data_IF_841176868535
#
_entry.id   IF_841176868535
#
_cell.length_a   1.000
_cell.length_b   1.000
_cell.length_c   1.000
_cell.angle_alpha   90.00
_cell.angle_beta   90.00
_cell.angle_gamma   90.00
#
_symmetry.space_group_name_H-M   'P 1'
#
loop_
_entity.id
_entity.type
_entity.pdbx_description
1 polymer ?
#
# COMPACT_ATOMS: atom_id res chain seq x y z
N UNK A 1 5.38 6.80 -5.94
CA UNK A 1 4.95 6.03 -4.83
C UNK A 1 3.43 6.22 -5.11
N UNK A 2 2.68 7.27 -6.02
CA UNK A 2 1.58 7.25 -5.96
C UNK A 2 0.97 6.21 -6.31
N UNK A 3 1.32 5.03 -7.15
CA UNK A 3 0.85 4.02 -7.74
C UNK A 3 0.70 2.77 -7.28
N UNK A 4 0.75 2.58 -5.77
CA UNK A 4 0.46 1.57 -5.17
C UNK A 4 -0.31 2.08 -4.10
N UNK A 5 -1.66 2.81 -4.31
CA UNK A 5 -2.76 3.01 -3.65
C UNK A 5 -3.44 1.58 -3.39
N UNK A 6 -3.11 0.74 -3.16
CA UNK A 6 -3.45 -0.33 -3.05
C UNK A 6 -3.33 -0.97 -1.59
N UNK A 7 -4.71 -0.41 -1.06
CA UNK A 7 -4.77 -0.87 0.71
C UNK A 7 -4.91 -2.59 0.93
N UNK A 8 -3.70 -2.98 1.73
CA UNK A 8 -3.84 -4.36 2.31
C UNK A 8 -5.19 -4.59 2.66
N UNK A 9 -5.99 -5.42 1.90
CA UNK A 9 -6.95 -5.83 1.84
C UNK A 9 -6.59 -7.31 2.63
N UNK A 10 -5.91 -7.96 2.91
CA UNK A 10 -6.32 -8.82 3.61
C UNK A 10 -5.90 -8.65 5.16
N UNK A 11 -5.33 -7.61 5.81
CA UNK A 11 -5.49 -6.90 7.00
C UNK A 11 -6.98 -5.79 7.36
N UNK A 12 -7.34 -5.25 6.13
CA UNK A 12 -8.37 -4.31 5.74
C UNK A 12 -9.95 -4.97 5.51
N UNK A 13 -9.82 -5.98 5.39
CA UNK A 13 -11.60 -6.25 5.07
C UNK A 13 -11.70 -7.22 6.38
N UNK A 14 -10.98 -7.88 6.86
CA UNK A 14 -11.21 -8.22 8.81
C UNK A 14 -11.32 -7.34 9.14
N UNK A 15 -10.92 -6.07 9.44
CA UNK A 15 -10.98 -4.83 10.08
C UNK A 15 -12.22 -4.03 9.35
N UNK A 16 -12.76 -4.21 8.78
CA UNK A 16 -13.80 -3.60 8.01
C UNK A 16 -14.86 -4.45 8.07
N UNK A 17 -14.70 -6.01 8.38
CA UNK A 17 -16.05 -6.49 8.51
C UNK A 17 -16.20 -6.57 10.26
N UNK A 18 -15.29 -6.18 10.98
CA UNK A 18 -15.54 -5.93 12.49
C UNK A 18 -16.02 -4.49 13.08
N UNK A 19 -15.70 -3.29 11.82
CA UNK A 19 -15.50 -2.36 12.57
C UNK A 19 -17.46 -1.30 11.62
N UNK A 20 -17.47 -1.76 10.67
CA UNK A 20 -18.39 -1.52 9.47
C UNK A 20 -19.03 -2.67 8.67
N UNK A 21 -19.65 -3.68 9.10
CA UNK A 21 -20.08 -5.17 8.58
C UNK A 21 -20.89 -5.10 7.55
N UNK A 22 -21.51 -3.61 7.60
CA UNK A 22 -22.37 -3.37 6.18
C UNK A 22 -21.69 -2.77 4.52
N UNK A 23 -20.72 -2.67 5.01
CA UNK A 23 -19.76 -2.27 4.02
C UNK A 23 -18.47 -2.32 3.67
N UNK A 24 -17.77 -3.90 3.83
CA UNK A 24 -17.00 -4.84 3.78
C UNK A 24 -16.65 -4.77 2.12
N UNK A 25 -17.92 -4.60 1.03
CA UNK A 25 -17.82 -5.26 0.17
C UNK A 25 -17.21 -3.75 -0.74
N UNK A 26 -17.18 -2.61 -0.15
CA UNK A 26 -16.60 -1.47 -0.44
C UNK A 26 -15.39 -1.62 -0.52
N UNK A 27 -14.57 -2.20 0.35
CA UNK A 27 -13.13 -2.57 0.35
C UNK A 27 -12.85 -3.05 -0.52
N UNK A 28 -13.35 -4.39 -0.99
CA UNK A 28 -13.16 -4.81 -2.51
C UNK A 28 -13.37 -4.69 -3.30
N UNK A 29 -14.46 -3.42 -3.55
CA UNK A 29 -14.53 -2.49 -4.90
C UNK A 29 -13.36 -1.64 -4.79
N UNK A 30 -13.36 -1.15 -4.05
CA UNK A 30 -12.22 0.35 -4.29
C UNK A 30 -10.97 -0.48 -4.42
N UNK A 31 -10.41 -1.77 -3.90
CA UNK A 31 -9.36 -2.70 -4.51
C UNK A 31 -9.13 -2.40 -5.97
N UNK A 32 -10.15 -3.31 -6.10
CA UNK A 32 -10.37 -3.79 -7.89
C UNK A 32 -10.08 -2.41 -8.81
N UNK A 33 -11.32 -1.47 -8.23
CA UNK A 33 -10.63 -0.06 -8.89
C UNK A 33 -9.43 0.29 -9.16
N UNK A 34 -8.77 0.60 -8.02
CA UNK A 34 -7.52 0.50 -7.89
C UNK A 34 -6.40 -0.41 -8.84
N UNK A 35 -6.47 -1.60 -8.36
CA UNK A 35 -6.19 -2.15 -9.39
C UNK A 35 -5.83 -2.18 -11.02
N UNK A 36 -7.51 -2.43 -11.89
CA UNK A 36 -7.89 -2.18 -13.01
C UNK A 36 -7.79 -0.82 -13.82
N UNK A 37 -8.13 0.57 -12.77
CA UNK A 37 -8.71 1.62 -13.57
C UNK A 37 -6.62 2.55 -13.29
N UNK A 38 -6.69 3.19 -11.73
CA UNK A 38 -5.63 3.66 -11.33
C UNK A 38 -4.40 3.24 -11.34
N UNK A 39 -4.21 2.40 -10.64
CA UNK A 39 -2.90 1.99 -11.36
C UNK A 39 -2.14 1.07 -12.53
N UNK A 40 -2.68 1.27 -13.52
CA UNK A 40 -2.83 1.13 -14.93
C UNK A 40 -2.14 2.88 -15.48
N UNK A 41 -2.93 3.05 -15.00
CA UNK A 41 -2.78 5.12 -15.75
C UNK A 41 -1.42 5.54 -15.04
N UNK A 42 -1.55 5.38 -13.44
CA UNK A 42 -0.08 5.58 -13.12
C UNK A 42 1.40 4.94 -13.26
N UNK A 43 1.36 3.49 -13.63
CA UNK A 43 2.02 2.68 -14.20
C UNK A 43 2.77 3.54 -15.53
N UNK A 44 2.07 3.71 -16.41
CA UNK A 44 1.98 4.63 -17.87
C UNK A 44 2.67 5.38 -17.66
N UNK A 45 2.31 6.58 -16.73
CA UNK A 45 2.89 7.57 -16.09
C UNK A 45 4.33 7.67 -15.60
N UNK A 46 4.70 6.19 -15.06
CA UNK A 46 5.65 6.58 -14.69
C UNK A 46 6.71 5.69 -15.89
N UNK A 47 6.31 4.80 -16.55
CA UNK A 47 6.78 4.33 -18.08
C UNK A 47 7.33 5.51 -18.75
N UNK A 48 6.43 6.81 -19.27
CA UNK A 48 6.89 8.09 -19.68
C UNK A 48 7.46 8.67 -18.98
N UNK A 49 7.44 8.65 -17.83
CA UNK A 49 8.99 9.58 -17.19
C UNK A 49 10.31 9.13 -17.11
N UNK A 50 10.20 7.97 -17.04
CA UNK A 50 11.35 6.96 -17.11
C UNK A 50 12.24 7.14 -18.77
N UNK A 51 10.95 6.52 -19.62
CA UNK A 51 11.60 6.80 -20.83
C UNK A 51 11.99 8.30 -21.09
N UNK A 52 11.23 9.36 -20.70
CA UNK A 52 12.01 11.30 -20.54
C UNK A 52 13.15 11.01 -19.98
N UNK A 53 13.44 10.51 -18.80
CA UNK A 53 14.79 10.82 -18.25
C UNK A 53 15.74 10.30 -18.99
N UNK A 54 15.42 9.43 -19.58
CA UNK A 54 16.39 8.32 -19.99
C UNK A 54 16.87 8.50 -21.72
N UNK A 55 16.57 10.08 -21.96
CA UNK A 55 17.16 10.95 -23.07
C UNK A 55 16.33 10.16 -24.54
N UNK A 56 14.86 9.56 -24.88
CA UNK A 56 14.88 8.89 -25.53
C UNK A 56 14.42 9.32 -26.64
N UNK A 57 14.94 9.22 -28.01
CA UNK A 57 14.79 9.70 -29.27
C UNK A 57 13.61 9.00 -30.06
N UNK A 58 12.62 8.31 -29.07
CA UNK A 58 11.76 7.80 -30.08
C UNK A 58 10.40 9.30 -29.65
N UNK A 59 9.48 9.15 -31.16
CA UNK A 59 8.30 9.62 -30.61
C UNK A 59 7.28 9.64 -29.45
N UNK A 60 6.85 10.44 -28.69
CA UNK A 60 5.80 10.23 -27.65
C UNK A 60 4.98 9.42 -27.83
N UNK A 61 4.43 8.54 -29.08
CA UNK A 61 3.40 7.97 -29.25
C UNK A 61 4.18 6.97 -29.54
N UNK A 62 4.94 6.20 -29.81
CA UNK A 62 6.07 5.09 -29.43
C UNK A 62 6.29 5.00 -27.75
N UNK A 63 6.76 5.75 -27.26
CA UNK A 63 6.68 6.04 -25.47
C UNK A 63 5.32 5.58 -24.80
N UNK A 64 4.52 6.39 -25.34
CA UNK A 64 3.21 6.10 -24.78
C UNK A 64 2.47 4.26 -25.31
N UNK A 65 2.80 4.04 -26.32
CA UNK A 65 2.39 3.25 -26.92
C UNK A 65 3.38 1.99 -26.19
N UNK A 66 4.61 2.18 -26.19
CA UNK A 66 5.12 1.31 -25.13
C UNK A 66 4.74 0.72 -23.75
N UNK A 67 4.45 1.70 -22.91
CA UNK A 67 4.16 1.96 -21.83
C UNK A 67 2.31 1.20 -21.44
N UNK A 68 1.69 1.73 -22.58
CA UNK A 68 0.58 0.74 -22.89
C UNK A 68 0.73 -0.46 -23.19
N UNK A 69 1.40 -1.14 -23.72
CA UNK A 69 1.74 -2.17 -23.78
C UNK A 69 2.36 -3.11 -22.69
N UNK A 70 3.03 -2.16 -21.83
CA UNK A 70 3.81 -2.76 -20.71
C UNK A 70 2.81 -2.59 -19.50
N UNK A 71 1.87 -1.84 -19.34
CA UNK A 71 1.07 -2.28 -18.31
C UNK A 71 0.17 -3.19 -18.29
N UNK A 72 -0.47 -3.13 -20.02
CA UNK A 72 -1.49 -4.09 -20.29
C UNK A 72 -1.04 -6.18 -19.95
N UNK A 73 0.46 -6.22 -20.26
CA UNK A 73 1.20 -7.27 -19.77
C UNK A 73 1.24 -7.75 -18.51
N UNK A 74 0.96 -6.37 -17.34
CA UNK A 74 1.10 -6.54 -16.00
C UNK A 74 0.41 -7.64 -15.13
N UNK A 75 1.36 -8.76 -14.48
CA UNK A 75 0.63 -9.64 -14.03
C UNK A 75 -0.73 -9.43 -13.00
N UNK A 76 -0.74 -8.01 -11.95
CA UNK A 76 -1.99 -7.49 -11.44
C UNK A 76 -2.83 -6.79 -12.27
N UNK A 77 -2.48 -6.27 -13.53
CA UNK A 77 -3.82 -5.96 -13.98
C UNK A 77 -4.11 -7.10 -15.23
N UNK A 78 -3.69 -7.90 -15.45
CA UNK A 78 -4.60 -8.94 -16.16
C UNK A 78 -4.58 -10.21 -15.35
N UNK A 79 -4.82 -10.62 -13.87
CA UNK A 79 -4.85 -11.55 -13.22
C UNK A 79 -6.73 -10.68 -13.08
N UNK A 80 -6.41 -9.33 -12.02
CA UNK A 80 -7.49 -9.18 -12.03
C UNK A 80 -8.43 -8.64 -13.02
N UNK A 81 -8.46 -8.36 -14.06
CA UNK A 81 -9.18 -8.35 -15.53
C UNK A 81 -9.80 -9.37 -15.19
N UNK A 82 -9.22 -10.52 -15.46
CA UNK A 82 -9.41 -11.89 -15.72
C UNK A 82 -10.28 -12.34 -14.54
N UNK A 83 -10.34 -12.30 -13.04
CA UNK A 83 -10.87 -12.26 -11.90
C UNK A 83 -12.48 -11.99 -12.42
N UNK A 84 -12.66 -10.53 -12.60
CA UNK A 84 -13.88 -9.70 -12.47
C UNK A 84 -14.64 -10.22 -14.26
N UNK A 85 -14.03 -10.59 -15.20
CA UNK A 85 -14.34 -11.63 -16.17
C UNK A 85 -14.97 -12.62 -15.73
N UNK A 86 -14.14 -13.50 -14.91
CA UNK A 86 -14.38 -14.94 -14.69
C UNK A 86 -15.92 -14.63 -14.20
N UNK A 87 -16.15 -13.60 -12.73
CA UNK A 87 -17.24 -14.15 -12.24
C UNK A 87 -18.42 -12.97 -13.01
N UNK A 88 -18.05 -12.40 -14.31
CA UNK A 88 -19.51 -12.50 -15.15
C UNK A 88 -19.82 -13.52 -15.78
N UNK A 89 -18.98 -14.64 -16.26
CA UNK A 89 -19.11 -15.91 -16.98
C UNK A 89 -19.85 -16.81 -15.80
N UNK A 90 -19.51 -17.10 -14.56
CA UNK A 90 -19.60 -18.09 -13.37
C UNK A 90 -20.34 -17.34 -12.42
N UNK A 91 -21.80 -16.59 -12.50
CA UNK A 91 -22.52 -16.02 -11.72
C UNK A 91 -23.06 -16.59 -10.58
N UNK A 92 -22.88 -18.55 -10.83
CA UNK A 92 -23.71 -18.79 -9.70
C UNK A 92 -22.47 -19.25 -8.73
N UNK A 93 -21.10 -18.89 -9.06
CA UNK A 93 -19.71 -19.04 -8.30
C UNK A 93 -18.84 -19.92 -8.97
N UNK A 94 -17.69 -20.05 -8.87
CA UNK A 94 -16.61 -20.54 -9.72
C UNK A 94 -16.75 -22.69 -9.73
N UNK A 95 -16.69 -23.21 -11.18
CA UNK A 95 -16.06 -24.30 -10.77
C UNK A 95 -14.75 -24.84 -9.95
N UNK A 96 -15.63 -26.23 -9.14
CA UNK A 96 -15.31 -26.76 -8.44
C UNK A 96 -13.36 -26.78 -8.44
N UNK A 97 -13.22 -27.00 -9.23
CA UNK A 97 -12.04 -26.95 -9.60
C UNK A 97 -10.93 -25.62 -9.85
N UNK A 98 -11.73 -24.39 -10.66
CA UNK A 98 -10.85 -23.29 -10.17
C UNK A 98 -11.50 -22.65 -8.50
N UNK A 99 -12.44 -22.61 -7.81
CA UNK A 99 -13.12 -22.62 -6.51
C UNK A 99 -11.28 -22.92 -6.11
N UNK A 100 -11.18 -24.40 -6.27
CA UNK A 100 -10.13 -25.19 -5.11
C UNK A 100 -8.57 -24.12 -5.45
N UNK A 101 -8.34 -24.18 -6.47
CA UNK A 101 -7.68 -23.33 -6.96
C UNK A 101 -7.45 -21.83 -6.17
N UNK A 102 -8.46 -21.11 -6.47
CA UNK A 102 -8.66 -19.58 -6.03
C UNK A 102 -8.56 -19.61 -4.50
N UNK A 103 -9.18 -20.78 -3.78
CA UNK A 103 -8.78 -20.92 -2.33
C UNK A 103 -7.56 -20.81 -2.06
N UNK A 104 -6.74 -21.92 -2.52
CA UNK A 104 -5.36 -21.76 -2.64
C UNK A 104 -4.34 -20.74 -2.73
N UNK A 105 -4.23 -20.54 -3.72
CA UNK A 105 -3.93 -18.90 -4.04
C UNK A 105 -4.64 -18.10 -2.78
N UNK A 106 -5.59 -17.59 -2.84
CA UNK A 106 -5.77 -16.50 -1.47
C UNK A 106 -5.35 -17.05 -0.49
N UNK A 107 -4.91 -17.95 0.22
CA UNK A 107 -4.12 -18.55 0.92
C UNK A 107 -2.36 -18.28 0.97
N UNK A 108 -2.41 -18.65 0.10
CA UNK A 108 -0.54 -18.50 -0.07
C UNK A 108 -0.71 -16.97 -0.75
N UNK A 109 -1.25 -15.79 -1.02
CA UNK A 109 -0.62 -14.34 -1.04
C UNK A 109 -0.52 -13.92 0.04
N UNK A 110 -0.86 -13.85 0.67
CA UNK A 110 -1.19 -13.26 2.34
C UNK A 110 0.25 -13.99 3.03
N UNK A 111 0.73 -14.91 2.80
CA UNK A 111 2.25 -15.88 3.03
C UNK A 111 3.18 -14.98 2.51
N UNK A 112 3.18 -15.06 0.72
CA UNK A 112 4.05 -14.62 0.06
C UNK A 112 4.37 -12.99 0.71
N UNK A 113 3.14 -12.14 0.85
CA UNK A 113 3.36 -10.91 1.02
C UNK A 113 3.54 -10.22 3.00
N UNK A 114 3.70 -11.47 3.73
CA UNK A 114 4.23 -10.84 4.94
C UNK A 114 6.00 -11.83 5.21
N UNK A 115 6.12 -12.62 3.70
CA UNK A 115 7.62 -13.16 3.57
C UNK A 115 7.81 -11.95 3.30
N UNK A 116 7.54 -11.54 2.04
CA UNK A 116 8.59 -10.59 1.48
C UNK A 116 8.35 -9.02 2.45
N UNK A 117 7.69 -8.67 3.50
CA UNK A 117 8.18 -7.84 4.46
C UNK A 117 9.02 -8.46 5.42
N UNK A 118 9.01 -9.75 5.91
CA UNK A 118 9.92 -9.91 6.03
C UNK A 118 11.42 -9.29 6.15
N UNK A 119 11.46 -9.57 4.79
CA UNK A 119 12.99 -9.67 3.88
C UNK A 119 13.00 -7.78 3.75
N UNK A 120 11.45 -6.83 3.37
CA UNK A 120 11.90 -5.52 4.16
C UNK A 120 12.39 -5.18 5.53
N UNK A 121 11.88 -5.93 6.61
CA UNK A 121 12.21 -5.61 7.35
C UNK A 121 13.78 -6.06 7.80
N UNK A 122 14.54 -7.23 7.91
CA UNK A 122 15.72 -7.49 7.27
C UNK A 122 16.61 -6.25 6.22
N UNK A 123 15.87 -6.06 5.72
CA UNK A 123 16.70 -4.93 5.32
C UNK A 123 16.84 -3.42 5.95
N UNK A 124 16.56 -3.34 6.87
CA UNK A 124 16.02 -2.50 8.03
C UNK A 124 17.64 -1.55 8.45
N UNK A 125 18.38 -3.37 8.85
CA UNK A 125 20.05 -2.46 9.45
C UNK A 125 20.54 -2.18 8.41
N UNK A 126 20.33 -1.74 7.22
CA UNK A 126 20.79 -0.82 6.48
C UNK A 126 20.90 0.43 5.68
N UNK A 127 19.52 0.53 6.77
CA UNK A 127 19.06 1.89 6.19
C UNK A 127 19.71 3.28 6.98
N UNK A 128 19.43 4.36 6.39
CA UNK A 128 20.44 5.66 6.25
C UNK A 128 19.23 6.38 7.39
N UNK A 129 20.05 7.41 8.13
CA UNK A 129 18.94 8.02 8.80
C UNK A 129 18.15 8.90 7.89
N UNK A 130 19.02 9.48 6.54
CA UNK A 130 18.16 10.43 5.76
C UNK A 130 17.11 9.32 4.86
N UNK A 131 16.98 8.08 4.95
CA UNK A 131 16.42 7.47 3.79
C UNK A 131 15.58 7.20 5.15
N UNK A 132 15.03 7.05 6.50
CA UNK A 132 14.33 6.95 7.36
C UNK A 132 13.83 7.93 7.72
N UNK A 133 14.31 8.74 7.24
CA UNK A 133 13.31 10.39 7.12
C UNK A 133 12.67 10.66 6.13
N UNK A 134 12.86 9.78 5.03
CA UNK A 134 11.72 10.25 3.71
C UNK A 134 10.48 9.15 3.82
N UNK A 135 11.00 8.27 4.14
CA UNK A 135 10.34 6.83 4.38
C UNK A 135 9.24 7.27 5.61
N UNK A 136 9.60 7.96 6.87
CA UNK A 136 8.57 8.69 8.02
C UNK A 136 7.76 10.09 7.10
N UNK A 137 8.30 10.98 6.17
CA UNK A 137 7.84 12.10 5.29
C UNK A 137 6.21 11.49 4.15
N UNK A 138 6.77 10.37 3.13
CA UNK A 138 6.16 9.64 2.82
C UNK A 138 5.17 8.97 3.14
N UNK A 139 5.35 8.11 4.86
CA UNK A 139 4.16 7.57 5.53
C UNK A 139 3.32 8.56 6.40
N UNK A 140 3.80 9.71 6.74
CA UNK A 140 3.29 10.57 7.15
C UNK A 140 2.06 11.37 6.25
N UNK A 141 2.74 11.75 5.24
CA UNK A 141 1.81 12.25 4.29
C UNK A 141 0.82 11.75 3.58
N UNK A 142 0.80 10.19 3.22
CA UNK A 142 0.21 9.12 2.81
C UNK A 142 -1.32 9.01 3.57
N UNK A 143 -0.79 9.03 5.19
CA UNK A 143 -1.76 9.11 6.46
C UNK A 143 -2.64 10.27 6.70
N UNK A 144 -2.37 11.13 6.17
CA UNK A 144 -2.89 12.49 6.61
C UNK A 144 -3.78 12.93 4.94
N UNK A 145 -3.12 12.51 3.77
CA UNK A 145 -3.53 13.21 2.48
C UNK A 145 -4.71 12.44 2.18
N UNK A 146 -4.53 10.59 2.13
CA UNK A 146 -5.62 9.79 1.67
C UNK A 146 -7.03 9.92 2.60
N UNK A 147 -7.09 10.14 3.77
CA UNK A 147 -8.60 10.43 4.66
C UNK A 147 -8.96 11.62 4.39
N UNK A 148 -8.19 12.59 3.64
CA UNK A 148 -8.62 14.39 3.39
C UNK A 148 -9.35 13.80 1.95
N UNK A 149 -8.46 13.23 1.26
CA UNK A 149 -9.00 12.91 -0.31
C UNK A 149 -10.17 12.20 -0.25
N UNK A 150 -10.11 10.82 0.50
CA UNK A 150 -11.63 10.34 0.65
C UNK A 150 -12.60 10.84 1.14
N UNK A 151 -12.47 12.13 1.76
CA UNK A 151 -13.69 12.48 2.52
C UNK A 151 -14.01 13.54 1.76
N UNK A 152 -13.27 14.96 1.17
CA UNK A 152 -13.56 15.85 0.35
C UNK A 152 -14.25 15.03 -1.42
N UNK A 153 -13.83 14.08 -2.29
CA UNK A 153 -13.82 13.62 -3.03
C UNK A 153 -15.06 13.04 -2.95
N UNK A 154 -15.95 11.94 -1.84
CA UNK A 154 -16.57 11.35 -1.70
C UNK A 154 -17.95 12.56 -1.20
N UNK A 155 -17.64 13.80 -0.81
CA UNK A 155 -18.57 15.09 -1.33
C UNK A 155 -19.10 15.23 -2.35
N UNK A 156 -18.15 15.58 -2.90
CA UNK A 156 -17.93 15.98 -4.65
C UNK A 156 -19.11 14.96 -5.29
N UNK A 157 -18.70 13.80 -5.04
CA UNK A 157 -18.98 12.60 -5.75
C UNK A 157 -20.56 12.41 -5.69
N UNK A 158 -21.11 12.67 -4.36
CA UNK A 158 -22.45 12.80 -3.60
C UNK A 158 -22.39 11.35 -3.17
N UNK A 159 -21.56 11.09 -2.34
CA UNK A 159 -21.61 9.35 -1.26
C UNK A 159 -22.04 9.85 -0.41
N UNK A 160 -22.98 8.88 0.01
CA UNK A 160 -23.82 9.08 1.59
C UNK A 160 -23.32 8.35 2.10
N UNK A 161 -21.95 7.67 2.15
CA UNK A 161 -21.30 6.62 3.40
C UNK A 161 -20.71 7.32 4.46
N UNK A 162 -20.36 7.13 5.48
CA UNK A 162 -20.20 7.75 6.76
C UNK A 162 -18.51 8.40 6.53
N UNK A 163 -18.76 9.34 7.59
CA UNK A 163 -17.13 9.88 7.31
C UNK A 163 -16.22 9.54 8.23
N UNK A 164 -16.74 8.10 9.00
CA UNK A 164 -15.83 7.37 9.55
C UNK A 164 -15.87 6.24 8.98
N UNK A 165 -16.62 5.62 7.75
CA UNK A 165 -15.61 4.72 6.95
C UNK A 165 -14.66 5.23 6.05
N UNK A 166 -15.29 6.10 5.34
CA UNK A 166 -14.12 6.77 4.54
C UNK A 166 -12.55 7.24 5.04
N UNK A 167 -13.03 7.43 6.17
CA UNK A 167 -11.31 7.76 7.20
C UNK A 167 -10.88 7.08 7.25
N UNK A 168 -11.43 5.55 7.44
CA UNK A 168 -10.98 4.36 7.67
C UNK A 168 -10.03 3.60 6.42
N UNK A 169 -11.17 3.82 5.44
CA UNK A 169 -10.88 3.62 3.91
C UNK A 169 -9.47 4.14 3.67
N UNK A 170 -9.19 5.27 3.92
CA UNK A 170 -8.29 6.60 3.75
C UNK A 170 -6.80 6.20 4.44
N UNK A 171 -7.07 5.40 5.51
CA UNK A 171 -6.31 5.33 6.59
C UNK A 171 -5.65 3.64 6.46
N UNK A 172 -6.16 2.73 5.96
CA UNK A 172 -6.00 1.38 5.62
C UNK A 172 -4.39 1.08 5.27
N UNK A 173 -3.92 0.15 5.34
CA UNK A 173 -2.30 0.46 5.64
C UNK A 173 -1.50 0.41 4.27
N UNK A 174 -0.59 0.29 3.86
CA UNK A 174 -0.06 0.49 2.17
C UNK A 174 0.36 -1.31 2.38
N UNK A 175 -0.19 -1.38 0.87
CA UNK A 175 -0.21 -3.05 0.75
C UNK A 175 1.50 -3.62 0.67
N UNK A 176 1.97 -4.69 1.32
CA UNK A 176 3.07 -5.01 0.58
C UNK A 176 3.28 -5.51 -0.86
N UNK A 177 2.73 -5.62 -1.60
CA UNK A 177 2.62 -5.36 -3.20
C UNK A 177 3.39 -3.98 -3.32
N UNK A 178 3.62 -2.82 -2.41
CA UNK A 178 4.38 -1.41 -2.89
C UNK A 178 5.86 -1.96 -2.70
N UNK A 179 6.55 -3.05 -2.08
CA UNK A 179 7.77 -3.43 -1.98
C UNK A 179 8.29 -3.89 -3.08
N UNK A 180 7.35 -5.03 -2.87
CA UNK A 180 7.40 -5.86 -4.60
C UNK A 180 7.59 -5.13 -5.56
N UNK A 181 7.16 -3.77 -6.47
CA UNK A 181 6.94 -2.82 -7.23
C UNK A 181 8.41 -2.07 -6.74
N UNK A 182 8.80 -1.69 -5.81
CA UNK A 182 9.92 -1.53 -5.41
C UNK A 182 11.77 -2.15 -6.30
N UNK A 183 10.90 -3.13 -5.79
CA UNK A 183 12.57 -4.27 -6.46
C UNK A 183 12.00 -4.54 -7.85
N UNK A 184 10.96 -4.61 -8.89
CA UNK A 184 11.20 -4.91 -9.76
C UNK A 184 11.41 -3.88 -10.86
N UNK A 185 11.26 -2.59 -9.99
CA UNK A 185 11.41 -1.03 -10.71
C UNK A 185 12.47 -0.09 -10.42
N UNK A 186 13.62 -0.96 -9.26
CA UNK A 186 15.18 -0.22 -9.00
C UNK A 186 14.76 1.01 -8.18
N UNK A 187 13.44 1.03 -7.93
CA UNK A 187 13.46 2.13 -6.78
C UNK A 187 13.86 1.89 -5.34
N UNK A 188 14.30 2.89 -4.25
CA UNK A 188 15.65 2.44 -2.99
C UNK A 188 14.48 1.46 -2.38
N UNK A 189 14.62 -0.05 -2.36
CA UNK A 189 14.43 -0.47 -1.09
C UNK A 189 14.31 -0.09 0.13
N UNK A 190 15.83 0.84 0.64
CA UNK A 190 15.40 0.97 1.51
C UNK A 190 15.06 1.94 2.08
N UNK A 191 13.89 2.62 1.27
CA UNK A 191 12.98 4.00 1.78
C UNK A 191 12.22 3.11 1.95
N UNK A 192 11.69 2.46 0.81
CA UNK A 192 10.31 1.81 0.77
C UNK A 192 10.08 1.05 1.96
N UNK A 193 11.05 -0.10 2.18
CA UNK A 193 11.32 -1.69 3.02
C UNK A 193 11.01 -0.42 4.69
N UNK A 194 11.21 0.39 5.09
CA UNK A 194 10.82 0.77 6.21
C UNK A 194 9.46 1.32 6.38
N UNK A 195 8.95 1.89 4.91
CA UNK A 195 7.74 2.70 5.44
C UNK A 195 6.29 1.61 5.43
N UNK A 196 6.28 0.57 4.61
CA UNK A 196 5.26 -0.08 4.65
C UNK A 196 4.91 -1.03 5.85
N UNK A 197 5.92 -1.09 6.93
CA UNK A 197 5.85 -1.64 8.23
C UNK A 197 4.98 -0.70 9.55
N UNK A 198 5.93 -0.12 8.82
CA UNK A 198 5.26 1.26 9.54
C UNK A 198 3.93 2.61 9.45
N UNK A 199 3.62 2.41 8.35
CA UNK A 199 2.67 2.56 8.09
C UNK A 199 1.60 1.33 8.04
N UNK A 200 1.61 0.15 8.22
CA UNK A 200 1.20 -1.19 8.77
C UNK A 200 0.69 -0.22 10.47
N UNK A 201 1.65 -0.29 10.97
CA UNK A 201 1.46 -0.28 12.58
C UNK A 201 0.64 1.29 12.72
N UNK A 202 1.07 2.57 12.09
CA UNK A 202 0.25 3.40 12.33
C UNK A 202 -1.14 3.33 11.76
N UNK A 203 -1.47 3.21 10.62
CA UNK A 203 -3.13 2.61 9.75
C UNK A 203 -3.88 2.22 11.06
N UNK A 204 -3.15 0.75 11.50
CA UNK A 204 -4.03 0.08 12.67
C UNK A 204 -4.32 1.34 13.66
N UNK A 205 -3.41 1.71 14.29
CA UNK A 205 -3.63 2.68 15.54
C UNK A 205 -4.84 3.87 14.98
N UNK A 206 -4.52 4.68 14.08
CA UNK A 206 -5.06 5.64 13.11
C UNK A 206 -6.70 5.07 13.22
N UNK A 207 -6.94 3.80 12.27
CA UNK A 207 -8.07 3.05 11.56
C UNK A 207 -8.73 2.89 13.00
N UNK A 208 -8.47 2.67 14.22
CA UNK A 208 -8.95 2.37 15.53
C UNK A 208 -8.96 3.11 16.60
N UNK A 209 -8.83 4.52 16.16
CA UNK A 209 -8.90 5.73 17.17
C UNK A 209 -10.18 6.19 16.93
N UNK A 210 -11.50 5.92 16.17
CA UNK A 210 -12.91 6.28 16.72
C UNK A 210 -13.27 5.10 17.46
N UNK A 211 -12.82 3.91 17.92
CA UNK A 211 -13.06 3.12 18.89
C UNK A 211 -12.91 3.78 20.46
N UNK A 212 -12.13 4.49 20.42
CA UNK A 212 -11.28 4.76 21.98
C UNK A 212 -10.84 6.37 21.94
N UNK A 213 -12.46 7.24 21.44
CA UNK A 213 -12.61 8.58 21.82
C UNK A 213 -11.84 9.42 23.26
N UNK A 214 -11.35 8.72 24.03
CA UNK A 214 -10.89 9.22 25.16
C UNK A 214 -9.01 9.05 24.73
N UNK A 215 -8.49 8.45 23.68
CA UNK A 215 -7.01 8.77 23.40
C UNK A 215 -6.60 9.70 22.21
N UNK A 216 -7.60 9.87 21.60
CA UNK A 216 -7.68 10.09 20.01
C UNK A 216 -6.97 11.79 19.91
N UNK A 217 -7.63 12.49 21.24
CA UNK A 217 -7.62 13.89 20.92
C UNK A 217 -5.94 14.15 21.55
N UNK A 218 -5.44 13.60 22.51
CA UNK A 218 -3.96 13.26 23.07
C UNK A 218 -3.36 12.79 22.29
N UNK A 219 -3.30 11.53 21.45
CA UNK A 219 -2.55 11.14 20.84
C UNK A 219 -2.42 11.81 19.09
N UNK A 220 -3.16 12.45 18.53
CA UNK A 220 -3.33 13.12 17.34
C UNK A 220 -1.90 13.92 17.38
N UNK A 221 -1.99 15.04 18.73
CA UNK A 221 -1.60 15.87 19.08
C UNK A 221 -0.38 15.20 19.45
N UNK A 222 0.23 13.94 20.40
CA UNK A 222 1.54 13.63 20.52
C UNK A 222 1.92 12.73 19.18
N UNK A 223 1.08 12.31 18.34
CA UNK A 223 1.62 11.70 16.74
C UNK A 223 1.90 12.98 16.01
N UNK A 224 1.60 14.22 16.20
CA UNK A 224 2.29 15.23 15.23
C UNK A 224 3.17 15.82 16.17
N UNK A 225 3.50 15.64 17.18
CA UNK A 225 4.55 16.49 17.91
C UNK A 225 5.79 15.24 18.05
N UNK A 226 5.12 13.51 18.31
CA UNK A 226 5.63 12.63 17.97
C UNK A 226 6.24 12.16 16.48
N UNK A 227 5.89 13.00 15.29
CA UNK A 227 6.60 13.25 13.71
C UNK A 227 8.42 13.42 14.42
N UNK A 228 8.06 14.10 15.09
CA UNK A 228 9.81 14.44 15.69
C UNK A 228 9.94 13.97 16.73
N UNK A 229 9.65 13.19 17.55
CA UNK A 229 10.30 12.05 18.49
C UNK A 229 10.19 10.84 17.75
N UNK A 230 9.55 10.51 16.72
CA UNK A 230 9.56 9.00 16.37
C UNK A 230 10.66 9.31 15.38
N UNK A 231 11.21 9.90 15.00
CA UNK A 231 12.60 10.60 14.32
C UNK A 231 13.88 9.67 15.76
N UNK A 232 13.14 10.20 16.82
CA UNK A 232 14.19 10.16 18.43
C UNK A 232 14.19 9.08 18.81
N UNK A 233 12.77 7.83 18.51
CA UNK A 233 12.05 6.39 19.43
C UNK A 233 12.77 5.76 17.60
N UNK A 234 12.46 5.85 16.81
CA UNK A 234 13.09 4.81 15.81
C UNK A 234 14.56 5.27 16.03
N UNK A 235 15.05 6.12 15.74
CA UNK A 235 16.69 6.29 16.70
C UNK A 235 17.16 5.69 18.06
N UNK A 236 16.35 5.29 18.85
CA UNK A 236 16.44 4.87 20.28
C UNK A 236 16.26 3.15 19.98
N UNK A 237 15.11 2.73 18.79
CA UNK A 237 14.85 1.66 18.68
C UNK A 237 15.76 0.66 17.81
N UNK A 238 16.35 2.11 17.12
CA UNK A 238 17.54 1.31 16.28
C UNK A 238 18.78 1.28 16.96
N UNK A 239 18.92 1.72 18.32
CA UNK A 239 20.26 1.49 19.26
C UNK A 239 19.73 0.51 20.13
N UNK A 240 18.32 -0.06 20.28
CA UNK A 240 18.18 -0.81 21.09
C UNK A 240 18.23 -2.23 20.66
N UNK A 241 18.39 -2.19 19.48
CA UNK A 241 18.31 -3.14 18.56
C UNK A 241 20.09 -3.25 18.38
N UNK A 242 21.37 -4.13 19.50
CA UNK A 242 22.44 -4.08 19.54
C UNK A 242 22.44 -4.90 18.83
N UNK A 243 23.39 -4.23 17.39
CA UNK A 243 24.10 -4.88 16.41
C UNK A 243 25.11 -5.82 17.36
N UNK A 244 25.10 -7.44 16.29
CA UNK A 244 25.99 -8.28 17.09
C UNK A 244 27.60 -7.79 16.22
N UNK A 245 28.35 -6.89 17.44
CA UNK A 245 29.39 -6.20 17.08
C UNK A 245 30.29 -7.80 16.07
N UNK A 246 30.38 -6.98 14.35
CA UNK A 246 31.66 -7.31 13.70
C UNK A 246 33.15 -7.20 14.44
N UNK A 247 33.47 -8.28 15.38
CA UNK A 247 34.84 -8.65 15.37
C UNK A 247 35.29 -8.94 13.51
N UNK A 248 36.26 -7.63 13.16
CA UNK A 248 37.24 -8.38 12.50
C UNK A 248 37.86 -9.32 12.90
N UNK A 249 38.03 -10.45 12.00
CA UNK A 249 38.41 -11.46 11.56
C UNK A 249 39.14 -11.06 10.88
N UNK A 250 40.58 -10.83 10.78
CA UNK A 250 41.68 -10.93 10.06
C UNK A 250 42.14 -11.96 9.03
#
# INVERSE_FOLDING_TARGET
MAASHSFDVTLGVPLAKELYPSTEAYVYLNQSIQLVIINPVLLMLMDVGEASSKGSTASGTQVLRKAMLATMRNPLVVLTAAGIAASQIFPAGLPTVLAALATQVSQAGPCLGFLSLGFALGALGGTTRTEAAHAAVLCGAKLALMPWLYRNVAGLVGCTRSEGFLTFLGALPASASVYSLCLTRQLSPRVVGPLVPTSMLLSVVLALAPLFPGAAEARVAELTLGATASASVLALGFLAISLPSRTKVD
#
